data_IF_831331033599
#
_entry.id   IF_831331033599
#
_cell.length_a   1.000
_cell.length_b   1.000
_cell.length_c   1.000
_cell.angle_alpha   90.00
_cell.angle_beta   90.00
_cell.angle_gamma   90.00
#
_symmetry.space_group_name_H-M   'P 1'
#
loop_
_entity.id
_entity.type
_entity.pdbx_description
1 polymer ?
#
# COMPACT_ATOMS: atom_id res chain seq x y z
N UNK A 1 -39.42 35.58 -10.60
CA UNK A 1 -39.09 33.81 -10.57
C UNK A 1 -37.36 33.45 -10.66
N UNK A 2 -36.84 32.99 -9.85
CA UNK A 2 -37.37 31.81 -9.38
C UNK A 2 -36.45 30.65 -8.52
N UNK A 3 -36.21 30.54 -7.32
CA UNK A 3 -35.29 29.96 -6.67
C UNK A 3 -35.13 28.57 -6.66
N UNK A 4 -34.12 27.88 -7.12
CA UNK A 4 -34.14 26.81 -6.82
C UNK A 4 -33.02 26.20 -5.65
N UNK A 5 -33.35 25.45 -4.76
CA UNK A 5 -32.58 25.29 -3.73
C UNK A 5 -31.72 23.81 -4.23
N UNK A 6 -30.41 23.41 -4.14
CA UNK A 6 -29.82 22.28 -3.51
C UNK A 6 -29.37 22.07 -2.49
N UNK A 7 -29.76 22.55 -1.20
CA UNK A 7 -29.42 22.23 -0.02
C UNK A 7 -29.50 20.76 0.22
N UNK A 8 -28.54 19.95 -0.28
CA UNK A 8 -28.13 18.92 0.28
C UNK A 8 -27.61 18.94 1.72
N UNK A 9 -28.12 18.76 2.46
CA UNK A 9 -27.13 18.87 4.14
C UNK A 9 -26.58 17.27 4.11
N UNK A 10 -26.38 16.78 3.09
CA UNK A 10 -25.73 15.51 3.42
C UNK A 10 -23.68 16.22 2.89
N UNK A 11 -22.94 16.99 3.53
CA UNK A 11 -21.89 16.71 2.88
C UNK A 11 -21.07 15.20 3.17
N UNK A 12 -21.58 14.57 1.88
CA UNK A 12 -20.44 13.48 1.74
C UNK A 12 -19.23 13.49 1.33
N UNK A 13 -18.74 13.18 2.60
CA UNK A 13 -17.09 13.22 2.63
C UNK A 13 -16.71 11.91 1.88
N UNK A 14 -16.56 12.01 0.56
CA UNK A 14 -15.82 11.47 -0.34
C UNK A 14 -14.77 11.63 -0.19
N UNK A 15 -14.02 10.56 0.45
CA UNK A 15 -12.36 10.76 0.34
C UNK A 15 -11.99 9.25 1.19
N UNK A 16 -12.16 8.26 0.80
CA UNK A 16 -11.37 7.17 1.16
C UNK A 16 -9.82 7.82 0.68
N UNK A 17 -8.67 7.90 1.81
CA UNK A 17 -7.63 8.38 1.34
C UNK A 17 -6.74 6.93 1.40
N UNK A 18 -7.52 6.56 -0.08
CA UNK A 18 -6.87 5.38 -0.98
C UNK A 18 -5.83 5.78 -0.91
N UNK A 19 -4.34 5.48 -0.35
CA UNK A 19 -2.64 5.35 -0.89
C UNK A 19 -2.83 5.08 -2.52
N UNK A 20 -2.73 5.14 -3.92
CA UNK A 20 -2.59 4.43 -4.91
C UNK A 20 -1.59 3.08 -4.86
N UNK A 21 -2.09 1.97 -5.59
CA UNK A 21 -1.13 1.08 -5.36
C UNK A 21 0.26 1.68 -6.06
N UNK A 22 0.82 2.28 -6.59
CA UNK A 22 1.81 2.84 -7.21
C UNK A 22 2.10 3.67 -6.25
N UNK A 23 1.95 4.32 -5.22
CA UNK A 23 2.72 5.25 -3.86
C UNK A 23 2.41 3.97 -2.73
N UNK A 24 2.26 2.66 -2.71
CA UNK A 24 2.51 1.83 -1.93
C UNK A 24 3.32 0.79 -2.61
N UNK A 25 3.61 0.95 -3.44
CA UNK A 25 4.62 0.01 -4.27
C UNK A 25 6.31 0.94 -4.34
N UNK A 26 6.11 1.92 -4.36
CA UNK A 26 7.05 2.79 -4.06
C UNK A 26 7.58 3.10 -2.85
N UNK A 27 6.69 3.03 -1.77
CA UNK A 27 6.95 2.94 -0.28
C UNK A 27 7.64 1.84 -0.21
N UNK A 28 7.38 0.20 -0.63
CA UNK A 28 8.17 -0.84 -0.34
C UNK A 28 9.39 -1.05 -1.14
N UNK A 29 9.58 -0.30 -2.38
CA UNK A 29 10.96 -0.25 -2.86
C UNK A 29 11.79 0.20 -1.90
N UNK A 30 11.11 1.60 -1.44
CA UNK A 30 12.25 2.46 -0.50
C UNK A 30 12.51 1.62 0.54
N UNK A 31 11.86 0.91 1.46
CA UNK A 31 11.64 0.33 2.01
C UNK A 31 13.10 -0.76 2.14
N UNK A 32 12.93 -1.72 0.69
CA UNK A 32 13.74 -2.46 0.72
C UNK A 32 15.03 -2.11 0.39
N UNK A 33 15.49 -0.83 -0.09
CA UNK A 33 16.24 -0.24 -0.62
C UNK A 33 17.10 1.08 0.52
N UNK A 34 16.38 0.95 1.40
CA UNK A 34 16.90 1.72 2.87
C UNK A 34 17.79 0.73 3.66
N UNK A 35 17.75 -0.13 3.72
CA UNK A 35 18.49 -1.50 4.89
C UNK A 35 17.81 -1.33 6.14
N UNK A 36 16.62 -1.19 6.44
CA UNK A 36 16.10 -0.95 7.75
C UNK A 36 15.98 -2.47 7.99
N UNK A 37 15.88 -3.06 9.04
CA UNK A 37 15.60 -4.27 9.30
C UNK A 37 13.98 -4.32 9.56
N UNK A 38 13.20 -3.49 10.18
CA UNK A 38 11.91 -3.84 10.56
C UNK A 38 11.12 -2.75 9.65
N UNK A 39 10.43 -3.10 9.03
CA UNK A 39 9.55 -2.33 8.12
C UNK A 39 8.59 -1.14 9.34
N UNK A 40 7.93 -1.82 10.22
CA UNK A 40 7.70 -0.85 11.39
C UNK A 40 8.38 0.96 11.88
N UNK A 41 9.89 0.27 11.95
CA UNK A 41 10.77 1.44 11.99
C UNK A 41 10.53 2.10 11.00
N UNK A 42 11.15 1.54 10.05
CA UNK A 42 11.55 2.67 8.45
C UNK A 42 9.96 3.42 8.78
N UNK A 43 9.12 2.82 9.06
CA UNK A 43 7.24 3.21 8.64
C UNK A 43 7.60 4.61 9.37
N UNK A 44 7.41 4.65 10.35
CA UNK A 44 7.83 5.72 11.93
C UNK A 44 7.97 6.10 11.71
N UNK A 45 9.71 6.40 11.81
CA UNK A 45 10.60 6.93 11.74
C UNK A 45 11.40 7.78 10.15
N UNK A 46 11.35 7.07 8.97
CA UNK A 46 11.42 7.37 7.75
C UNK A 46 9.85 8.04 7.19
N UNK A 47 8.28 7.19 6.57
CA UNK A 47 7.99 7.50 5.87
C UNK A 47 6.82 8.53 6.72
N UNK A 48 6.65 8.60 7.88
CA UNK A 48 5.89 9.21 8.48
C UNK A 48 6.94 10.77 9.08
N UNK A 49 7.81 10.89 9.03
CA UNK A 49 8.87 11.72 9.53
C UNK A 49 8.82 12.82 8.26
N UNK A 50 9.64 12.16 7.04
CA UNK A 50 9.65 12.44 5.52
C UNK A 50 8.75 12.76 4.80
N UNK A 51 7.65 11.59 4.54
CA UNK A 51 6.93 11.46 3.55
C UNK A 51 5.87 12.19 3.91
N UNK A 52 5.73 12.65 5.41
CA UNK A 52 4.25 13.14 5.70
C UNK A 52 3.91 14.48 4.28
N UNK A 53 4.92 15.03 3.77
CA UNK A 53 4.91 16.25 3.40
C UNK A 53 3.78 15.88 1.89
N UNK A 54 4.88 15.08 1.49
CA UNK A 54 4.59 14.15 -0.45
C UNK A 54 3.19 13.68 0.27
N UNK A 55 2.79 13.42 0.77
CA UNK A 55 1.73 12.52 1.07
C UNK A 55 0.65 12.79 2.91
N UNK A 56 0.09 13.72 2.50
CA UNK A 56 -0.91 14.73 3.48
C UNK A 56 -1.99 13.80 3.54
N UNK A 57 -1.88 12.52 2.84
CA UNK A 57 -2.93 11.68 3.29
C UNK A 57 -2.44 10.62 3.87
N UNK A 58 -1.24 10.42 4.34
CA UNK A 58 -0.86 8.93 4.87
C UNK A 58 -1.11 7.95 5.73
N UNK A 59 -1.56 6.89 5.18
CA UNK A 59 -2.49 6.18 5.74
C UNK A 59 -1.85 5.36 7.02
N UNK A 60 -2.26 5.07 8.07
CA UNK A 60 -2.15 4.24 8.94
C UNK A 60 -0.96 2.71 9.11
N UNK A 61 -0.30 2.88 9.84
CA UNK A 61 0.35 1.52 9.62
C UNK A 61 -0.14 0.32 9.27
N UNK A 62 -1.28 0.16 9.83
CA UNK A 62 -2.18 -0.98 10.19
C UNK A 62 -2.67 -1.00 8.79
N UNK A 63 -3.55 -0.15 8.04
CA UNK A 63 -3.81 -0.22 6.37
C UNK A 63 -2.24 -0.09 5.94
N UNK A 64 -1.28 0.46 5.76
CA UNK A 64 0.17 -0.15 5.32
C UNK A 64 -0.14 -1.30 5.14
N UNK A 65 -0.17 -2.29 5.98
CA UNK A 65 -0.05 -3.41 6.34
C UNK A 65 -1.21 -4.34 5.45
N UNK A 66 -1.97 -4.00 5.36
CA UNK A 66 -2.98 -4.78 5.37
C UNK A 66 -2.74 -4.82 3.17
N UNK A 67 -2.29 -3.50 2.60
CA UNK A 67 -2.14 -3.75 1.48
C UNK A 67 -0.48 -4.33 1.39
N UNK A 68 -0.24 -3.84 2.02
CA UNK A 68 1.28 -5.34 1.64
C UNK A 68 1.12 -6.81 2.10
N UNK A 69 0.25 -6.88 2.68
CA UNK A 69 -0.51 -8.84 2.99
C UNK A 69 -1.33 -8.74 2.11
N UNK A 70 -2.09 -7.79 1.16
CA UNK A 70 -2.54 -8.04 -0.15
C UNK A 70 -1.96 -8.36 -1.74
N UNK A 71 -0.62 -8.02 -1.29
CA UNK A 71 0.19 -7.68 -2.35
C UNK A 71 1.52 -9.17 -2.10
N UNK A 72 1.48 -9.41 -0.87
CA UNK A 72 2.46 -10.43 -0.95
C UNK A 72 1.81 -11.80 -1.17
N UNK A 73 0.55 -11.97 -0.83
CA UNK A 73 -0.29 -13.35 -1.24
C UNK A 73 -0.21 -13.63 -2.77
N UNK A 74 -0.29 -12.79 -3.34
CA UNK A 74 -0.32 -13.12 -4.72
C UNK A 74 1.23 -12.97 -5.34
N UNK A 75 1.98 -11.89 -5.18
CA UNK A 75 3.52 -12.52 -4.96
C UNK A 75 3.92 -13.31 -4.48
N UNK A 76 3.99 -14.34 -3.97
CA UNK A 76 3.99 -15.77 -3.29
C UNK A 76 3.42 -16.45 -3.92
N UNK A 77 2.29 -16.35 -4.46
CA UNK A 77 1.87 -17.10 -4.87
C UNK A 77 2.30 -17.48 -6.57
N UNK A 78 2.61 -16.46 -7.41
CA UNK A 78 3.47 -16.43 -8.51
C UNK A 78 4.39 -16.14 -8.69
N UNK A 79 5.78 -16.56 -7.48
CA UNK A 79 7.12 -16.58 -7.51
C UNK A 79 7.21 -18.25 -7.17
N UNK A 80 5.94 -19.01 -6.09
CA UNK A 80 6.02 -20.37 -6.21
C UNK A 80 5.49 -20.95 -7.15
N UNK A 81 4.82 -20.53 -8.29
CA UNK A 81 4.45 -20.84 -9.31
C UNK A 81 5.53 -20.88 -10.53
N UNK A 82 6.18 -19.86 -10.40
CA UNK A 82 7.72 -19.75 -11.49
C UNK A 82 8.93 -20.63 -10.47
N UNK A 83 8.94 -20.79 -9.64
CA UNK A 83 9.70 -21.59 -8.55
C UNK A 83 9.48 -22.97 -9.02
N UNK A 84 8.53 -23.60 -8.54
CA UNK A 84 8.27 -24.40 -8.27
C UNK A 84 8.51 -25.77 -9.73
N UNK A 85 8.86 -24.77 -10.74
CA UNK A 85 9.29 -25.97 -11.37
C UNK A 85 10.45 -26.84 -11.74
N UNK A 86 11.33 -26.21 -10.60
CA UNK A 86 12.84 -26.84 -10.49
C UNK A 86 12.92 -27.91 -9.91
N UNK A 87 12.15 -28.96 -9.28
CA UNK A 87 11.95 -29.97 -8.64
C UNK A 87 11.43 -31.19 -9.12
N UNK A 88 10.77 -31.54 -10.31
CA UNK A 88 9.74 -32.69 -10.76
C UNK A 88 10.31 -33.01 -12.42
N UNK A 89 11.38 -33.04 -12.52
CA UNK A 89 12.04 -33.56 -13.59
C UNK A 89 12.85 -34.84 -13.21
N UNK A 90 13.22 -35.10 -11.97
CA UNK A 90 14.17 -36.00 -11.60
C UNK A 90 13.13 -37.38 -11.02
N UNK A 91 12.22 -37.65 -11.99
CA UNK A 91 11.89 -39.17 -11.27
C UNK A 91 11.15 -40.03 -12.58
N UNK A 92 11.70 -40.30 -13.60
CA UNK A 92 11.94 -41.28 -14.15
C UNK A 92 13.16 -42.08 -14.97
#
# INVERSE_FOLDING_TARGET
>A
MGKHLISSGVKQRNKPSRLSVSKVMTIVIAFHQSGYQDFKTYYIHFVCRYLTNEFPKLVSYTQMLKFMQGILVPLRSYLTHLLGKADSDCLH
#
